data_IF_867512786009
#
_entry.id   IF_867512786009
#
_cell.length_a   1.000
_cell.length_b   1.000
_cell.length_c   1.000
_cell.angle_alpha   90.00
_cell.angle_beta   90.00
_cell.angle_gamma   90.00
#
_symmetry.space_group_name_H-M   'P 1'
#
loop_
_entity.id
_entity.type
_entity.pdbx_description
1 polymer ?
#
# COMPACT_ATOMS: atom_id res chain seq x y z
N UNK A 1 -29.74 5.77 16.42
CA UNK A 1 -29.44 4.99 14.90
C UNK A 1 -28.69 5.14 14.11
N UNK A 2 -28.00 4.69 13.80
CA UNK A 2 -27.22 4.78 12.59
C UNK A 2 -27.57 4.54 11.17
N UNK A 3 -26.58 5.41 10.38
CA UNK A 3 -26.87 5.67 8.99
C UNK A 3 -25.72 4.18 8.04
N UNK A 4 -25.15 3.38 8.42
CA UNK A 4 -24.49 2.10 7.80
C UNK A 4 -23.77 1.29 9.44
N UNK A 5 -23.86 0.25 8.82
CA UNK A 5 -23.51 -0.78 9.88
C UNK A 5 -21.46 -1.22 8.73
N UNK A 6 -20.29 -1.44 9.23
CA UNK A 6 -19.72 -1.93 8.83
C UNK A 6 -19.33 -3.27 9.57
N UNK A 7 -18.66 -4.30 8.90
CA UNK A 7 -18.84 -5.67 9.60
C UNK A 7 -17.51 -5.64 9.66
N UNK A 8 -16.50 -5.77 10.69
CA UNK A 8 -14.75 -6.18 10.53
C UNK A 8 -13.83 -4.95 10.24
N UNK A 9 -13.04 -4.59 11.37
CA UNK A 9 -12.04 -3.24 11.63
C UNK A 9 -10.41 -3.38 10.45
N UNK A 10 -10.79 -3.95 9.36
CA UNK A 10 -9.54 -4.40 8.52
C UNK A 10 -9.83 -2.64 8.11
N UNK A 11 -8.61 -2.80 7.63
CA UNK A 11 -8.02 -1.17 6.86
C UNK A 11 -8.86 -1.24 5.62
N UNK A 12 -9.78 -1.92 5.32
CA UNK A 12 -10.90 -1.09 3.83
C UNK A 12 -12.08 -1.23 4.71
N UNK A 13 -12.33 -1.54 5.65
CA UNK A 13 -13.27 -1.72 6.68
C UNK A 13 -13.53 -0.58 7.69
N UNK A 14 -12.32 -0.10 8.23
CA UNK A 14 -11.68 0.96 8.50
C UNK A 14 -12.01 2.46 7.94
N UNK A 15 -11.11 2.41 6.71
CA UNK A 15 -11.28 3.19 5.84
C UNK A 15 -12.67 3.49 5.04
N UNK A 16 -13.57 2.55 4.91
CA UNK A 16 -14.58 2.96 4.39
C UNK A 16 -15.76 3.44 5.82
N UNK A 17 -16.03 2.76 6.88
CA UNK A 17 -16.40 3.76 8.05
C UNK A 17 -15.62 4.99 8.12
N UNK A 18 -14.49 5.34 7.93
CA UNK A 18 -13.75 6.92 8.25
C UNK A 18 -14.30 7.99 7.37
N UNK A 19 -14.28 7.19 6.48
CA UNK A 19 -15.11 7.83 5.30
C UNK A 19 -16.37 8.49 4.77
N UNK A 20 -16.86 7.41 5.61
CA UNK A 20 -18.35 7.50 5.52
C UNK A 20 -18.75 8.69 6.88
N UNK A 21 -17.77 8.18 7.83
CA UNK A 21 -18.15 9.54 8.68
C UNK A 21 -17.97 10.68 8.78
N UNK A 22 -16.54 10.71 8.11
CA UNK A 22 -15.68 12.11 8.23
C UNK A 22 -16.25 12.97 6.52
N UNK A 23 -16.67 12.08 5.55
CA UNK A 23 -16.44 13.15 4.13
C UNK A 23 -18.29 13.11 4.08
N UNK A 24 -19.10 12.30 4.64
CA UNK A 24 -20.55 11.97 4.10
C UNK A 24 -20.92 12.11 5.36
N UNK A 25 -20.43 12.87 6.37
CA UNK A 25 -21.14 13.36 7.71
C UNK A 25 -22.49 11.73 8.39
N UNK A 26 -21.80 10.57 8.23
CA UNK A 26 -22.69 9.70 8.63
C UNK A 26 -22.43 8.97 9.73
N UNK A 27 -23.42 8.25 10.70
CA UNK A 27 -23.09 7.86 11.90
C UNK A 27 -23.12 6.25 11.52
N UNK A 28 -21.70 6.12 11.58
CA UNK A 28 -21.22 4.77 11.14
C UNK A 28 -21.20 3.72 12.81
N UNK A 29 -21.72 2.56 12.70
CA UNK A 29 -21.12 1.72 13.43
C UNK A 29 -20.23 0.25 12.45
N UNK A 30 -19.32 0.46 13.58
CA UNK A 30 -18.18 -0.48 12.81
C UNK A 30 -18.19 -1.69 14.19
N UNK A 31 -18.03 -3.24 13.75
CA UNK A 31 -18.47 -4.70 14.70
C UNK A 31 -17.15 -5.05 14.32
N UNK A 32 -16.29 -5.28 15.19
CA UNK A 32 -15.28 -6.65 15.37
C UNK A 32 -15.27 -7.67 16.32
N UNK A 33 -15.25 -8.71 15.46
CA UNK A 33 -15.21 -9.82 16.18
C UNK A 33 -14.20 -10.42 17.15
N UNK A 34 -12.42 -9.49 16.61
CA UNK A 34 -11.75 -9.78 17.67
C UNK A 34 -11.88 -9.02 18.70
N UNK A 35 -10.28 -9.03 19.80
CA UNK A 35 -10.32 -8.23 21.02
C UNK A 35 -9.99 -6.80 20.38
N UNK A 36 -8.98 -6.93 19.31
CA UNK A 36 -8.06 -5.64 19.09
C UNK A 36 -8.95 -4.87 17.37
N UNK A 37 -8.62 -4.22 16.95
CA UNK A 37 -9.46 -3.45 15.69
C UNK A 37 -7.74 -3.69 14.37
N UNK A 38 -8.12 -3.88 13.53
CA UNK A 38 -7.23 -3.65 12.07
C UNK A 38 -7.47 -5.05 11.88
N UNK A 39 -7.83 -6.09 11.80
CA UNK A 39 -7.78 -7.35 10.68
C UNK A 39 -6.07 -7.58 10.61
N UNK A 40 -5.50 -7.74 9.80
CA UNK A 40 -4.31 -7.94 8.95
C UNK A 40 -3.44 -6.91 9.42
N UNK A 41 -4.11 -5.73 9.93
CA UNK A 41 -2.82 -5.13 10.16
C UNK A 41 -2.87 -4.23 11.63
N UNK A 42 -3.62 -5.26 12.49
CA UNK A 42 -3.32 -5.40 14.14
C UNK A 42 -1.99 -5.36 14.58
N UNK A 43 -1.56 -5.28 15.42
CA UNK A 43 -0.21 -5.47 16.45
C UNK A 43 -0.68 -6.10 17.40
N UNK A 44 -0.49 -7.21 17.90
CA UNK A 44 -0.67 -8.07 19.64
C UNK A 44 1.24 -8.14 20.00
N UNK A 45 0.29 -7.83 21.46
CA UNK A 45 1.39 -8.22 22.47
C UNK A 45 1.55 -9.71 23.17
N UNK A 46 2.69 -10.64 22.84
CA UNK A 46 3.03 -11.71 23.62
C UNK A 46 4.64 -11.60 24.36
N UNK A 47 4.94 -11.98 25.25
CA UNK A 47 5.91 -12.23 25.53
C UNK A 47 6.59 -10.95 26.32
N UNK A 48 6.14 -10.35 26.39
CA UNK A 48 7.21 -8.49 26.46
C UNK A 48 6.99 -7.94 25.09
N UNK A 49 6.98 -9.07 23.88
CA UNK A 49 7.40 -8.60 22.64
C UNK A 49 5.87 -7.77 21.86
N UNK A 50 6.36 -6.69 21.12
CA UNK A 50 5.03 -6.78 20.49
C UNK A 50 4.96 -7.23 18.87
N UNK A 51 4.08 -7.84 18.04
CA UNK A 51 4.03 -8.85 16.82
C UNK A 51 3.08 -8.32 16.04
N UNK A 52 3.01 -8.37 14.74
CA UNK A 52 2.34 -8.04 13.89
C UNK A 52 1.97 -9.11 12.87
N UNK A 53 0.52 -9.15 12.40
CA UNK A 53 0.10 -10.01 11.98
C UNK A 53 0.35 -10.20 10.71
N UNK A 54 0.28 -9.21 9.65
CA UNK A 54 0.46 -9.32 8.30
C UNK A 54 1.19 -8.02 7.40
N UNK A 55 0.93 -6.83 8.07
CA UNK A 55 1.89 -5.64 7.33
C UNK A 55 3.00 -5.50 7.44
N UNK A 56 4.23 -5.51 6.21
CA UNK A 56 5.47 -5.90 6.79
C UNK A 56 6.31 -4.75 6.76
N UNK A 57 5.81 -3.82 5.66
CA UNK A 57 6.43 -2.33 5.16
C UNK A 57 5.51 -1.81 4.01
N UNK A 58 5.44 -0.51 4.09
CA UNK A 58 4.35 -0.13 2.85
C UNK A 58 4.94 0.90 2.12
N UNK A 59 4.85 0.98 0.72
CA UNK A 59 5.56 1.74 -0.36
C UNK A 59 4.01 2.72 -0.17
N UNK A 60 5.05 3.89 -1.28
CA UNK A 60 3.96 5.03 -1.56
C UNK A 60 3.10 5.55 -0.56
N UNK A 61 4.24 6.06 0.68
CA UNK A 61 4.12 6.76 1.69
C UNK A 61 4.93 8.19 1.81
N UNK A 62 4.92 8.63 0.26
CA UNK A 62 5.18 10.32 0.32
C UNK A 62 3.64 11.40 -0.26
N UNK A 63 4.00 12.60 0.17
CA UNK A 63 2.90 13.14 0.13
C UNK A 63 2.17 13.53 -1.70
N UNK A 64 2.93 13.02 -2.63
CA UNK A 64 2.58 12.47 -4.06
C UNK A 64 2.01 11.58 -4.18
N UNK A 65 1.49 10.63 -3.92
CA UNK A 65 1.15 9.16 -3.44
C UNK A 65 -0.49 9.87 -3.12
N UNK A 66 -1.26 9.28 -3.65
CA UNK A 66 -2.85 9.19 -3.53
C UNK A 66 -3.13 8.78 -1.69
N UNK A 67 -2.55 7.08 -1.93
CA UNK A 67 -2.71 6.35 -0.55
C UNK A 67 -2.33 7.19 0.80
N UNK A 68 -1.53 7.95 0.35
CA UNK A 68 -0.54 8.54 1.75
C UNK A 68 -1.52 9.81 2.41
N UNK A 69 -2.01 10.31 1.00
CA UNK A 69 -3.09 11.44 1.33
C UNK A 69 -4.68 10.75 1.91
N UNK A 70 -4.91 9.71 1.78
CA UNK A 70 -6.25 9.05 2.43
C UNK A 70 -5.97 8.93 3.64
N UNK A 71 -4.80 8.57 3.76
CA UNK A 71 -4.76 7.51 5.38
C UNK A 71 -4.20 8.90 6.11
N UNK A 72 -3.44 9.93 5.68
CA UNK A 72 -3.23 11.12 6.20
C UNK A 72 -4.71 12.10 6.76
N UNK A 73 -5.90 12.36 5.48
CA UNK A 73 -6.99 12.37 5.74
C UNK A 73 -7.93 11.59 6.81
N UNK A 74 -7.99 10.37 6.96
CA UNK A 74 -8.82 9.26 8.08
C UNK A 74 -7.75 9.20 9.03
N UNK A 75 -6.77 9.73 9.22
CA UNK A 75 -6.23 9.83 10.62
C UNK A 75 -6.03 10.86 11.06
N UNK A 76 -6.23 11.96 10.30
CA UNK A 76 -6.10 13.48 10.94
C UNK A 76 -5.02 13.85 11.28
N UNK A 77 -4.04 13.41 10.14
CA UNK A 77 -2.32 13.89 10.36
C UNK A 77 -1.65 13.12 11.33
N UNK A 78 -2.71 11.92 12.19
CA UNK A 78 -1.91 11.66 13.17
C UNK A 78 -1.29 10.09 12.50
N UNK A 79 -0.75 9.64 11.98
CA UNK A 79 0.08 9.02 11.32
C UNK A 79 1.48 9.08 11.52
N UNK A 80 2.51 8.03 12.27
CA UNK A 80 3.86 8.29 12.17
C UNK A 80 4.32 7.16 11.34
N UNK A 81 5.11 7.71 10.60
CA UNK A 81 5.90 6.57 9.71
C UNK A 81 7.44 7.07 10.19
N UNK A 82 7.81 5.57 10.36
CA UNK A 82 9.44 5.55 10.05
C UNK A 82 9.86 4.63 8.97
N UNK A 83 10.69 5.69 8.46
CA UNK A 83 11.39 5.24 7.30
C UNK A 83 12.35 4.23 7.34
N UNK A 84 12.19 3.37 6.23
CA UNK A 84 13.27 2.21 5.98
C UNK A 84 14.13 2.42 5.68
N UNK A 85 15.72 1.52 6.26
CA UNK A 85 17.05 1.81 5.59
C UNK A 85 16.80 1.54 3.99
N UNK A 86 17.96 2.54 3.35
CA UNK A 86 18.06 2.46 1.91
C UNK A 86 17.66 1.03 1.04
N UNK A 87 18.29 -0.22 1.97
CA UNK A 87 18.49 -1.49 2.05
C UNK A 87 17.46 -2.25 2.82
N UNK A 88 16.37 -2.52 2.17
CA UNK A 88 15.27 -2.76 3.13
C UNK A 88 15.06 -4.72 2.74
N UNK A 89 15.06 -5.22 1.97
CA UNK A 89 15.47 -6.43 1.90
C UNK A 89 16.60 -7.31 1.54
N UNK A 90 17.34 -8.39 1.60
CA UNK A 90 18.45 -9.04 1.37
C UNK A 90 18.22 -10.50 0.93
N UNK A 91 18.99 -11.19 0.16
CA UNK A 91 18.49 -11.92 -0.73
C UNK A 91 20.22 -12.80 -0.43
N UNK A 92 19.96 -13.68 0.38
CA UNK A 92 21.28 -14.59 -0.01
C UNK A 92 20.91 -16.38 -0.15
N UNK A 93 21.92 -16.33 -1.48
CA UNK A 93 21.72 -17.62 -1.55
C UNK A 93 23.11 -17.90 -1.82
N UNK A 94 23.65 -19.26 -2.26
CA UNK A 94 24.47 -19.73 -2.74
C UNK A 94 25.24 -18.73 -3.85
N UNK A 95 26.26 -18.16 -3.72
CA UNK A 95 27.09 -17.04 -5.16
C UNK A 95 26.23 -16.02 -4.85
N UNK A 96 25.39 -15.63 -4.24
CA UNK A 96 24.20 -14.39 -4.50
C UNK A 96 24.04 -13.43 -2.76
N UNK A 97 24.74 -12.27 -2.92
CA UNK A 97 24.21 -11.42 -1.66
C UNK A 97 23.26 -10.28 -2.32
N UNK A 98 22.52 -10.40 -2.36
CA UNK A 98 21.38 -8.70 -2.80
C UNK A 98 21.03 -8.11 -2.02
N UNK A 99 21.07 -6.79 -1.83
CA UNK A 99 20.04 -5.74 -1.06
C UNK A 99 19.90 -5.30 -1.76
N UNK A 100 17.93 -5.10 -1.93
CA UNK A 100 17.25 -4.19 -2.49
C UNK A 100 17.04 -3.00 -2.01
N UNK A 101 17.76 -2.03 -2.77
CA UNK A 101 17.44 0.06 -2.45
C UNK A 101 16.13 0.08 -2.73
N UNK A 102 16.30 1.13 -1.50
CA UNK A 102 14.50 1.53 -1.87
C UNK A 102 14.41 2.45 -3.08
N UNK A 103 15.51 2.78 -3.64
CA UNK A 103 15.47 3.15 -5.22
C UNK A 103 15.07 3.05 -5.95
N UNK A 104 14.59 2.67 -6.99
CA UNK A 104 14.24 1.85 -8.59
C UNK A 104 15.40 1.59 -9.38
N UNK A 105 16.13 3.17 -9.65
CA UNK A 105 17.12 3.12 -10.44
C UNK A 105 17.99 2.57 -9.84
N UNK A 106 18.62 3.07 -9.42
CA UNK A 106 19.38 2.41 -8.04
C UNK A 106 19.52 0.16 -7.93
N UNK A 107 18.13 -0.07 -7.68
CA UNK A 107 17.84 -0.86 -7.94
C UNK A 107 17.74 -2.20 -9.01
N UNK A 108 17.74 -1.50 -10.78
CA UNK A 108 17.50 -1.84 -11.61
C UNK A 108 19.41 -1.91 -12.38
N UNK A 109 20.18 -0.94 -11.43
CA UNK A 109 21.29 -1.10 -12.08
C UNK A 109 22.03 -1.94 -11.42
N UNK A 110 21.82 -1.89 -9.72
CA UNK A 110 22.29 -3.73 -9.40
C UNK A 110 21.81 -4.92 -9.64
N UNK A 111 20.87 -4.97 -9.99
CA UNK A 111 20.03 -5.90 -10.98
C UNK A 111 21.12 -6.49 -12.42
N UNK A 112 21.25 -5.44 -12.80
CA UNK A 112 21.95 -5.46 -14.39
C UNK A 112 23.84 -5.58 -13.66
N UNK A 113 23.92 -4.70 -12.89
CA UNK A 113 25.66 -5.24 -12.50
C UNK A 113 25.84 -6.64 -11.96
N UNK A 114 24.64 -7.43 -11.19
CA UNK A 114 24.92 -8.84 -11.14
C UNK A 114 24.40 -9.85 -11.90
N UNK A 115 24.03 -9.79 -12.89
CA UNK A 115 23.49 -9.88 -14.22
C UNK A 115 23.58 -9.55 -15.36
N UNK A 116 25.09 -9.14 -16.06
CA UNK A 116 24.94 -8.19 -16.97
C UNK A 116 24.51 -9.25 -17.89
N UNK A 117 24.35 -10.34 -18.24
CA UNK A 117 24.38 -11.36 -19.52
C UNK A 117 22.81 -10.67 -19.82
N UNK A 118 21.43 -10.60 -18.78
CA UNK A 118 20.55 -9.86 -18.83
C UNK A 118 20.17 -8.67 -19.12
N UNK A 119 20.75 -7.64 -19.08
CA UNK A 119 20.77 -6.47 -19.16
C UNK A 119 19.32 -6.03 -19.66
N UNK A 120 19.30 -6.45 -20.97
CA UNK A 120 18.68 -5.91 -21.93
C UNK A 120 17.41 -6.47 -21.35
N UNK A 121 17.01 -7.52 -20.82
CA UNK A 121 15.56 -8.06 -20.30
C UNK A 121 15.49 -7.51 -19.00
N UNK A 122 16.42 -7.17 -18.15
CA UNK A 122 15.88 -6.47 -16.88
C UNK A 122 15.42 -4.71 -17.37
N UNK A 123 16.13 -4.11 -18.19
CA UNK A 123 15.51 -3.05 -18.87
C UNK A 123 14.01 -2.62 -19.08
N UNK A 124 13.67 -4.58 -20.08
CA UNK A 124 12.40 -4.34 -20.52
C UNK A 124 11.68 -4.46 -19.44
N UNK A 125 11.80 -5.09 -18.57
CA UNK A 125 11.14 -5.60 -17.31
C UNK A 125 10.57 -3.92 -16.92
N UNK A 126 11.68 -3.67 -16.09
CA UNK A 126 11.05 -2.09 -15.56
C UNK A 126 9.98 -1.17 -16.42
N UNK A 127 10.53 -1.40 -17.70
CA UNK A 127 9.84 -0.53 -18.73
C UNK A 127 8.35 -1.22 -18.91
N UNK A 128 8.08 -2.51 -18.73
CA UNK A 128 6.82 -3.18 -19.19
C UNK A 128 6.11 -3.09 -17.54
N UNK A 129 6.65 -3.23 -16.11
CA UNK A 129 5.80 -2.57 -15.09
C UNK A 129 5.37 -1.61 -15.16
N UNK A 130 6.25 -0.39 -15.44
CA UNK A 130 5.93 0.65 -15.96
C UNK A 130 4.64 1.17 -16.57
N UNK A 131 5.26 0.76 -17.87
CA UNK A 131 3.34 0.50 -18.60
C UNK A 131 2.29 -0.26 -18.27
N UNK A 132 2.24 -1.36 -17.36
CA UNK A 132 1.41 -1.77 -16.81
C UNK A 132 0.58 -0.89 -15.69
N UNK A 133 1.71 -0.37 -14.71
CA UNK A 133 0.95 0.61 -13.68
C UNK A 133 0.08 1.28 -14.63
N UNK A 134 0.93 2.35 -15.56
CA UNK A 134 0.37 3.27 -16.12
C UNK A 134 -1.26 2.90 -16.75
N UNK A 135 -0.69 1.48 -17.62
CA UNK A 135 -2.20 1.37 -17.89
C UNK A 135 -3.77 1.19 -16.94
N UNK A 136 -3.06 0.48 -15.78
CA UNK A 136 -4.13 -0.04 -14.88
C UNK A 136 -4.46 1.42 -14.28
N UNK A 137 -4.12 2.16 -13.85
CA UNK A 137 -4.55 3.87 -13.15
C UNK A 137 -5.27 3.92 -14.14
N UNK A 138 -5.05 4.05 -15.54
CA UNK A 138 -6.16 4.50 -16.12
C UNK A 138 -7.35 3.97 -16.64
N UNK A 139 -6.92 2.36 -16.78
CA UNK A 139 -8.29 1.92 -16.26
C UNK A 139 -9.42 1.87 -15.22
N UNK A 140 -8.68 1.68 -14.37
CA UNK A 140 -9.20 1.54 -12.95
C UNK A 140 -10.11 2.95 -12.63
N UNK A 141 -9.41 4.26 -13.09
CA UNK A 141 -10.02 5.66 -13.00
C UNK A 141 -11.25 5.60 -14.12
N UNK A 142 -11.22 5.05 -15.30
CA UNK A 142 -12.44 4.73 -16.38
C UNK A 142 -13.38 4.08 -15.40
N UNK A 143 -13.16 2.59 -14.68
CA UNK A 143 -14.61 2.01 -14.22
C UNK A 143 -14.92 2.70 -12.95
N UNK A 144 -14.54 4.10 -12.37
CA UNK A 144 -14.90 4.88 -11.14
C UNK A 144 -15.65 6.49 -11.52
N UNK A 145 -15.59 6.91 -13.01
CA UNK A 145 -16.15 6.94 -13.85
C UNK A 145 -17.79 6.85 -14.07
N UNK A 146 -18.69 7.53 -13.10
CA UNK A 146 -19.58 6.93 -13.55
C UNK A 146 -20.72 7.01 -15.00
N UNK A 147 -21.19 5.98 -15.48
CA UNK A 147 -21.70 5.85 -16.93
C UNK A 147 -22.02 7.00 -17.78
N UNK A 148 -22.78 7.69 -17.11
CA UNK A 148 -23.16 9.09 -17.26
C UNK A 148 -22.30 10.59 -17.81
N UNK A 149 -20.85 10.40 -16.74
CA UNK A 149 -19.71 11.11 -17.22
C UNK A 149 -18.75 10.47 -17.43
N UNK A 150 -18.64 9.55 -18.34
CA UNK A 150 -17.55 9.02 -18.92
C UNK A 150 -17.64 9.61 -20.22
N UNK A 151 -16.70 10.23 -20.68
CA UNK A 151 -16.28 11.25 -22.02
C UNK A 151 -16.85 9.81 -23.44
N UNK A 152 -17.53 10.69 -23.97
CA UNK A 152 -18.34 10.23 -25.47
C UNK A 152 -17.15 9.93 -26.55
N UNK A 153 -16.96 8.66 -26.69
CA UNK A 153 -15.57 8.43 -27.59
C UNK A 153 -15.59 9.02 -28.91
#
# INVERSE_FOLDING_TARGET
>A
MYDAIVIGSGIGGLSAAGMLARAADKRVLVLEKHTEPGGFTQSFRRDGASWDVGVHYLGEMTPKDRIFTYLEYLTAGELKLNRMPAGFDRFVYPGIDFTTPSDPIEYQDKLIAMFPDEERSIRRYFRDIDRTFKWNALRLSRGMVPGFAAPAL
#
